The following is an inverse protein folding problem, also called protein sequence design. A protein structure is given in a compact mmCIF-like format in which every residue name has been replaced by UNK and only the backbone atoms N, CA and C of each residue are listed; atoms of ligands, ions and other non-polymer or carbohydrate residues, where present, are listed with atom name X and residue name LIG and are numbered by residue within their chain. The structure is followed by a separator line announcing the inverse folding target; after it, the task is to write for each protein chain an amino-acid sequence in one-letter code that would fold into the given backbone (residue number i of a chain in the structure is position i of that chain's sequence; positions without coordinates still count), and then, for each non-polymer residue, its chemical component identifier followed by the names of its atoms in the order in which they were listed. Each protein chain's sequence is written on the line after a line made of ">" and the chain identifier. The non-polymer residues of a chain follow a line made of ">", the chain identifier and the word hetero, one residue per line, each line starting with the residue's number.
data_IF_426478034965
#
_entry.id   IF_426478034965
#
_cell.length_a   1.000
_cell.length_b   1.000
_cell.length_c   1.000
_cell.angle_alpha   90.00
_cell.angle_beta   90.00
_cell.angle_gamma   90.00
#
_symmetry.space_group_name_H-M   'P 1'
#
loop_
_entity.id
_entity.type
_entity.pdbx_description
1 polymer ?
#
# COMPACT_ATOMS: atom_id res chain seq x y z
N UNK A 1 27.16 -29.30 -77.45
CA UNK A 1 25.59 -27.81 -76.83
C UNK A 1 24.71 -28.94 -75.82
N UNK A 2 24.16 -28.36 -74.80
CA UNK A 2 23.39 -28.97 -74.10
C UNK A 2 23.02 -28.30 -72.91
N UNK A 3 22.46 -26.73 -73.16
CA UNK A 3 22.32 -25.98 -71.71
C UNK A 3 20.98 -26.44 -70.82
N UNK A 4 21.12 -27.08 -70.01
CA UNK A 4 20.23 -27.29 -69.04
C UNK A 4 20.11 -25.94 -68.35
N UNK A 5 18.81 -25.26 -68.77
CA UNK A 5 17.84 -24.07 -68.11
C UNK A 5 17.38 -24.40 -67.31
N UNK A 6 18.08 -24.01 -65.47
CA UNK A 6 17.78 -23.90 -64.68
C UNK A 6 16.00 -23.00 -63.99
N UNK A 7 15.19 -23.99 -64.28
CA UNK A 7 14.47 -23.44 -63.40
C UNK A 7 14.49 -22.70 -61.97
N UNK A 8 14.27 -21.62 -62.31
CA UNK A 8 14.20 -20.69 -61.05
C UNK A 8 13.04 -20.77 -59.97
N UNK A 9 13.12 -21.03 -59.26
CA UNK A 9 11.76 -21.06 -58.29
C UNK A 9 11.49 -19.69 -57.75
N UNK A 10 10.52 -19.03 -58.83
CA UNK A 10 9.52 -17.77 -58.53
C UNK A 10 9.25 -17.47 -57.46
N UNK A 11 9.15 -16.46 -56.55
CA UNK A 11 8.91 -16.22 -55.57
C UNK A 11 7.14 -16.47 -54.95
N UNK A 12 7.23 -17.79 -54.43
CA UNK A 12 5.85 -18.28 -53.74
C UNK A 12 5.23 -17.53 -52.81
N UNK A 13 4.21 -16.51 -53.67
CA UNK A 13 3.77 -15.76 -53.15
C UNK A 13 1.98 -16.02 -52.10
N UNK A 14 2.63 -15.73 -50.85
CA UNK A 14 1.95 -16.02 -49.68
C UNK A 14 0.53 -15.82 -50.17
N UNK A 15 0.02 -17.24 -49.76
CA UNK A 15 -1.72 -16.89 -49.89
C UNK A 15 -2.45 -16.06 -48.84
N UNK A 16 -2.90 -15.10 -49.14
CA UNK A 16 -3.76 -14.66 -48.05
C UNK A 16 -4.51 -15.24 -47.09
N UNK A 17 -4.46 -16.72 -47.14
CA UNK A 17 -5.10 -17.27 -45.49
C UNK A 17 -3.41 -17.43 -44.75
N UNK A 18 -2.58 -17.57 -45.09
CA UNK A 18 -1.11 -17.68 -44.39
C UNK A 18 -1.01 -16.31 -43.77
N UNK A 19 -1.15 -15.14 -43.86
CA UNK A 19 -1.09 -13.48 -43.47
C UNK A 19 -2.14 -13.81 -42.30
N UNK A 20 -3.40 -14.27 -42.65
CA UNK A 20 -4.26 -14.66 -41.81
C UNK A 20 -3.84 -15.36 -40.15
N UNK A 21 -3.54 -16.24 -40.37
CA UNK A 21 -2.92 -17.20 -39.56
C UNK A 21 -1.23 -16.51 -38.91
N UNK A 22 -0.64 -15.74 -39.39
CA UNK A 22 0.54 -14.78 -38.83
C UNK A 22 -0.21 -14.02 -37.93
N UNK A 23 -0.88 -13.24 -38.68
CA UNK A 23 -1.99 -12.07 -37.56
C UNK A 23 -2.33 -12.55 -36.56
N UNK A 24 -2.81 -13.70 -36.42
CA UNK A 24 -3.87 -14.36 -35.36
C UNK A 24 -2.76 -15.12 -34.56
N UNK A 25 -1.63 -15.76 -34.93
CA UNK A 25 -0.58 -16.40 -34.08
C UNK A 25 -0.04 -15.01 -33.30
N UNK A 26 0.08 -14.10 -33.71
CA UNK A 26 1.25 -12.50 -33.26
C UNK A 26 0.03 -12.00 -32.30
N UNK A 27 -1.15 -11.83 -32.57
CA UNK A 27 -2.31 -11.60 -31.43
C UNK A 27 -2.53 -12.48 -30.67
N UNK A 28 -2.85 -13.88 -30.42
CA UNK A 28 -2.19 -14.89 -29.66
C UNK A 28 -1.04 -14.75 -28.40
N UNK A 29 0.12 -14.50 -28.91
CA UNK A 29 1.36 -14.99 -28.63
C UNK A 29 1.98 -13.19 -28.10
N UNK A 30 1.52 -12.43 -28.72
CA UNK A 30 1.96 -10.75 -28.60
C UNK A 30 0.63 -10.30 -27.69
N UNK A 31 0.14 -10.30 -28.30
CA UNK A 31 -1.48 -9.14 -27.71
C UNK A 31 -2.25 -9.71 -26.65
N UNK A 32 -2.58 -11.30 -26.74
CA UNK A 32 -2.98 -11.67 -25.33
C UNK A 32 -2.31 -11.44 -24.14
N UNK A 33 -0.41 -11.90 -24.17
CA UNK A 33 0.17 -11.98 -23.10
C UNK A 33 0.50 -10.45 -22.54
N UNK A 34 0.78 -9.59 -23.92
CA UNK A 34 0.43 -8.29 -23.57
C UNK A 34 -1.04 -7.30 -22.41
N UNK A 35 -2.20 -8.18 -22.99
CA UNK A 35 -3.39 -8.00 -22.64
C UNK A 35 -3.03 -8.03 -20.94
N UNK A 36 -3.11 -9.43 -20.37
CA UNK A 36 -2.98 -9.91 -19.24
C UNK A 36 -2.18 -9.44 -18.54
N UNK A 37 -1.09 -8.89 -19.31
CA UNK A 37 0.15 -8.45 -18.27
C UNK A 37 -0.21 -7.21 -17.75
N UNK A 38 -0.97 -6.20 -18.91
CA UNK A 38 -1.53 -4.87 -18.46
C UNK A 38 -2.64 -4.87 -17.31
N UNK A 39 -3.39 -5.84 -17.27
CA UNK A 39 -4.77 -6.01 -16.51
C UNK A 39 -4.12 -6.66 -15.40
N UNK A 40 -3.45 -7.36 -15.21
CA UNK A 40 -2.23 -7.91 -13.75
C UNK A 40 -1.73 -6.25 -13.41
N UNK A 41 -0.97 -5.61 -13.73
CA UNK A 41 -0.42 -4.27 -13.37
C UNK A 41 -1.43 -3.54 -12.73
N UNK A 42 -2.67 -3.43 -13.65
CA UNK A 42 -3.60 -2.16 -13.26
C UNK A 42 -4.33 -3.36 -11.78
N UNK A 43 -4.74 -4.26 -12.32
CA UNK A 43 -5.59 -4.58 -11.14
C UNK A 43 -4.69 -4.99 -9.61
N UNK A 44 -3.06 -5.34 -10.20
CA UNK A 44 -2.37 -5.52 -8.69
C UNK A 44 -1.91 -4.00 -8.06
N UNK A 45 -2.45 -2.31 -8.87
CA UNK A 45 -2.23 -1.22 -8.30
C UNK A 45 -2.77 -0.95 -6.97
N UNK A 46 -4.19 -1.42 -7.08
CA UNK A 46 -5.11 -1.47 -6.06
C UNK A 46 -5.14 -2.10 -4.63
N UNK A 47 -4.09 -3.51 -4.77
CA UNK A 47 -3.80 -4.09 -3.89
C UNK A 47 -3.01 -3.26 -2.87
N UNK A 48 -3.67 -3.41 -1.47
CA UNK A 48 -2.94 -2.56 -0.36
C UNK A 48 -2.92 -1.50 -0.35
N UNK A 49 -3.66 -0.43 -1.05
CA UNK A 49 -4.21 1.03 -0.95
C UNK A 49 -4.86 1.18 0.19
N UNK A 50 -4.08 2.23 1.04
CA UNK A 50 -4.98 2.56 2.44
C UNK A 50 -6.67 3.11 2.07
N UNK A 51 -7.41 2.27 2.63
CA UNK A 51 -8.80 3.11 2.41
C UNK A 51 -9.10 3.75 3.97
N UNK A 52 -10.06 4.82 3.47
CA UNK A 52 -11.02 5.17 5.02
C UNK A 52 -11.27 4.49 5.49
N UNK A 53 -11.54 4.45 6.97
CA UNK A 53 -12.42 3.62 8.04
C UNK A 53 -12.55 3.58 9.32
N UNK A 54 -13.43 3.62 10.01
CA UNK A 54 -13.57 3.98 11.02
C UNK A 54 -12.78 4.07 12.01
N UNK A 55 -12.44 5.22 12.80
CA UNK A 55 -11.27 5.52 13.57
C UNK A 55 -11.36 4.89 15.11
N UNK A 56 -12.39 4.19 15.57
CA UNK A 56 -12.47 3.57 16.51
C UNK A 56 -12.08 1.91 16.26
N UNK A 57 -12.30 1.41 15.30
CA UNK A 57 -11.92 0.34 14.30
C UNK A 57 -10.32 0.15 14.51
N UNK A 58 -9.67 1.08 13.82
CA UNK A 58 -8.52 1.31 13.55
C UNK A 58 -7.81 1.31 15.25
N UNK A 59 -7.96 2.38 16.10
CA UNK A 59 -7.72 2.42 17.60
C UNK A 59 -7.66 1.03 18.25
N UNK A 60 -8.80 0.59 17.95
CA UNK A 60 -9.01 -0.98 19.02
C UNK A 60 -7.88 -1.89 18.23
N UNK A 61 -7.87 -2.22 17.02
CA UNK A 61 -6.91 -2.72 16.19
C UNK A 61 -5.22 -2.16 16.55
N UNK A 62 -4.84 -1.10 17.31
CA UNK A 62 -3.63 -0.54 17.60
C UNK A 62 -4.15 -0.70 19.26
N UNK A 63 -4.40 -1.12 19.60
CA UNK A 63 -5.04 -1.84 21.54
C UNK A 63 -5.37 -0.52 21.79
N UNK A 64 -5.98 1.10 21.78
CA UNK A 64 -5.91 1.59 22.13
C UNK A 64 -7.11 2.69 22.10
N UNK A 65 -7.39 3.73 22.19
CA UNK A 65 -8.57 5.03 22.28
C UNK A 65 -8.42 5.77 21.59
N UNK A 66 -9.29 6.65 20.93
CA UNK A 66 -8.85 8.39 20.72
C UNK A 66 -9.42 8.71 22.32
N UNK A 67 -8.83 10.01 22.27
CA UNK A 67 -8.82 11.23 23.53
C UNK A 67 -10.33 11.51 23.20
N UNK A 68 -10.93 11.44 24.10
CA UNK A 68 -12.03 12.65 24.32
C UNK A 68 -12.50 14.23 23.32
N UNK A 69 -11.27 14.57 23.46
CA UNK A 69 -10.80 16.40 23.05
C UNK A 69 -9.96 15.61 21.48
N UNK A 70 -10.09 14.56 20.89
CA UNK A 70 -9.64 14.26 19.82
C UNK A 70 -10.37 15.37 18.38
N UNK A 71 -9.54 15.85 17.56
CA UNK A 71 -10.59 16.72 16.54
C UNK A 71 -9.37 16.17 15.52
N UNK A 72 -10.00 16.71 14.23
CA UNK A 72 -9.51 16.27 12.77
C UNK A 72 -9.24 15.17 12.87
N UNK A 73 -10.13 13.86 13.37
CA UNK A 73 -9.20 12.28 13.11
C UNK A 73 -9.56 12.01 11.54
N UNK A 74 -8.19 11.53 11.24
CA UNK A 74 -8.46 10.95 10.28
C UNK A 74 -8.00 9.46 10.03
N UNK A 75 -8.76 8.32 9.83
CA UNK A 75 -8.33 7.10 10.00
C UNK A 75 -8.19 6.00 8.94
N UNK A 76 -6.90 5.32 8.44
CA UNK A 76 -6.58 4.93 7.26
C UNK A 76 -6.44 3.06 7.44
N UNK A 77 -6.62 2.18 7.01
CA UNK A 77 -6.23 0.90 6.63
C UNK A 77 -6.21 0.55 5.44
N UNK A 78 -4.84 -0.52 5.59
CA UNK A 78 -4.41 -1.27 4.69
C UNK A 78 -4.04 -2.96 4.67
N UNK A 79 -4.89 -3.66 3.98
CA UNK A 79 -4.65 -4.75 4.20
C UNK A 79 -4.26 -5.78 2.62
N UNK A 80 -3.06 -6.33 2.55
CA UNK A 80 -2.61 -7.27 1.60
C UNK A 80 -2.01 -8.28 2.41
N UNK A 81 -0.42 -8.31 2.82
CA UNK A 81 0.06 -9.47 3.34
C UNK A 81 -0.09 -8.95 5.38
N UNK A 82 0.25 -7.60 5.59
CA UNK A 82 0.18 -7.17 6.74
C UNK A 82 -1.52 -6.23 7.04
N UNK A 83 -1.47 -6.16 8.04
CA UNK A 83 -2.36 -5.30 8.57
C UNK A 83 -2.01 -4.27 8.58
N UNK A 84 -2.11 -2.89 7.81
CA UNK A 84 -1.51 -1.86 8.38
C UNK A 84 -2.58 -0.67 8.44
N UNK A 85 -2.87 -0.19 9.95
CA UNK A 85 -3.88 0.71 10.76
C UNK A 85 -3.15 2.35 11.23
N UNK A 86 -3.79 3.23 10.20
CA UNK A 86 -3.24 4.62 10.98
C UNK A 86 -4.20 5.59 11.51
N UNK A 87 -4.17 6.19 12.23
CA UNK A 87 -5.16 7.03 13.07
C UNK A 87 -4.06 8.71 12.68
N UNK A 88 -4.35 9.74 12.33
CA UNK A 88 -4.23 10.80 12.55
C UNK A 88 -5.27 11.61 13.59
N UNK A 89 -4.91 12.46 14.36
CA UNK A 89 -5.88 13.29 15.16
C UNK A 89 -5.05 14.38 15.53
N UNK A 90 -6.12 15.44 16.24
CA UNK A 90 -5.57 16.78 16.74
C UNK A 90 -6.02 16.40 18.13
N UNK A 91 -4.92 16.78 19.23
CA UNK A 91 -5.55 16.99 20.57
C UNK A 91 -4.50 18.19 21.35
N UNK A 92 -5.21 18.77 22.52
CA UNK A 92 -4.48 19.76 23.32
C UNK A 92 -2.86 19.00 23.82
N UNK A 93 -2.12 19.58 24.16
CA UNK A 93 -0.68 19.30 23.78
C UNK A 93 -0.51 19.19 25.25
N UNK A 94 -1.13 19.88 26.37
CA UNK A 94 -1.01 19.24 28.13
C UNK A 94 -1.92 17.75 28.10
N UNK A 95 -2.90 17.20 27.00
CA UNK A 95 -3.63 16.23 27.22
C UNK A 95 -2.73 14.93 27.23
N UNK A 96 -1.67 15.14 26.11
CA UNK A 96 -0.81 14.14 25.41
C UNK A 96 -0.04 13.11 26.61
N UNK A 97 0.20 13.92 27.34
CA UNK A 97 1.10 12.98 28.58
C UNK A 97 0.36 12.40 29.34
N UNK A 98 -0.92 12.62 29.54
CA UNK A 98 -1.78 11.74 30.32
C UNK A 98 -2.70 10.78 29.22
N UNK A 99 -3.31 11.49 27.87
CA UNK A 99 -3.13 10.29 27.25
C UNK A 99 -2.18 9.02 26.53
N UNK A 100 -1.03 9.63 26.57
CA UNK A 100 -0.09 8.57 26.57
C UNK A 100 -0.05 7.22 27.69
N UNK A 101 -0.15 7.50 28.79
CA UNK A 101 -0.13 6.71 29.78
C UNK A 101 -1.01 5.93 30.01
N UNK A 102 -2.64 6.63 29.85
CA UNK A 102 -3.66 5.79 29.93
C UNK A 102 -4.11 4.73 28.75
N UNK A 103 -3.93 5.42 27.34
CA UNK A 103 -3.42 4.36 26.35
C UNK A 103 -2.59 3.00 26.17
N UNK A 104 -1.49 3.81 26.16
CA UNK A 104 0.18 2.85 26.33
C UNK A 104 0.65 2.75 27.31
N UNK A 105 0.38 2.24 28.31
CA UNK A 105 0.96 2.07 29.51
C UNK A 105 2.28 1.28 30.01
N UNK A 106 2.37 0.72 28.66
CA UNK A 106 3.82 -0.31 28.45
C UNK A 106 4.26 0.23 26.69
N UNK A 107 4.28 1.13 26.70
CA UNK A 107 5.10 2.32 25.60
C UNK A 107 6.15 2.81 26.16
N UNK A 108 7.35 2.72 25.45
CA UNK A 108 8.78 2.75 25.51
C UNK A 108 9.13 4.16 24.53
N UNK A 109 9.87 5.14 24.84
CA UNK A 109 10.92 5.77 24.46
C UNK A 109 11.54 5.14 22.74
N UNK A 110 11.12 5.33 21.40
CA UNK A 110 11.64 5.31 20.37
C UNK A 110 13.10 4.82 20.27
N UNK A 111 13.85 4.31 19.71
CA UNK A 111 15.50 4.65 19.43
C UNK A 111 16.00 5.88 18.90
N UNK A 112 15.19 5.79 17.93
CA UNK A 112 15.40 6.88 17.23
C UNK A 112 13.98 7.95 16.72
N UNK A 113 14.20 9.46 17.10
CA UNK A 113 12.70 10.11 16.97
C UNK A 113 12.81 11.87 16.51
N UNK A 114 12.30 11.68 15.48
CA UNK A 114 12.47 12.94 14.85
C UNK A 114 11.11 14.37 14.91
N UNK A 115 10.19 13.87 15.89
CA UNK A 115 9.49 14.05 16.43
C UNK A 115 9.37 14.38 17.63
N UNK A 116 8.70 15.50 18.16
CA UNK A 116 8.75 16.20 19.50
C UNK A 116 8.63 14.79 20.79
N UNK A 117 7.89 13.81 19.92
CA UNK A 117 7.46 12.71 21.06
C UNK A 117 8.05 11.31 20.15
N UNK A 118 7.87 10.17 20.24
CA UNK A 118 7.96 8.91 19.74
C UNK A 118 8.02 7.93 21.04
N UNK A 119 6.50 7.30 20.92
CA UNK A 119 6.25 6.06 21.72
C UNK A 119 6.50 4.42 20.59
N UNK A 120 6.75 3.46 21.09
CA UNK A 120 6.84 2.56 20.61
C UNK A 120 6.20 1.47 21.62
N UNK A 121 5.47 0.80 21.41
CA UNK A 121 4.98 -0.01 21.71
C UNK A 121 5.00 -2.03 21.19
N UNK A 122 4.87 -2.84 21.81
CA UNK A 122 4.93 -4.24 20.97
C UNK A 122 3.96 -5.07 21.88
N UNK A 123 2.79 -5.84 21.45
CA UNK A 123 2.11 -6.42 22.20
C UNK A 123 2.40 -7.90 21.23
N UNK A 124 2.96 -8.85 22.10
CA UNK A 124 3.20 -10.29 22.27
C UNK A 124 3.65 -10.34 20.51
N UNK A 125 5.01 -9.81 20.73
CA UNK A 125 5.83 -9.72 19.51
C UNK A 125 4.96 -10.02 17.96
N UNK A 126 3.56 -9.73 17.95
CA UNK A 126 2.86 -9.99 16.50
C UNK A 126 2.00 -8.38 16.28
N UNK A 127 1.86 -7.47 16.98
CA UNK A 127 1.52 -6.33 16.88
C UNK A 127 2.39 -5.20 17.47
N UNK A 128 2.96 -4.33 16.44
CA UNK A 128 3.36 -3.38 17.07
C UNK A 128 3.05 -1.75 16.62
N UNK A 129 2.88 -1.01 17.71
CA UNK A 129 2.24 0.48 17.55
C UNK A 129 3.37 1.37 17.43
N UNK A 130 3.56 2.22 16.65
CA UNK A 130 4.49 3.62 16.43
C UNK A 130 3.45 4.89 16.73
N UNK A 131 4.16 5.15 18.09
CA UNK A 131 2.90 6.89 18.22
C UNK A 131 4.18 7.61 17.89
N UNK A 132 3.96 8.79 17.21
CA UNK A 132 4.71 9.95 17.15
C UNK A 132 3.70 10.87 17.10
N UNK A 133 4.43 11.85 17.68
CA UNK A 133 3.55 13.45 18.58
C UNK A 133 4.54 14.74 18.07
N UNK A 134 3.79 15.45 16.94
CA UNK A 134 4.36 16.86 16.67
C UNK A 134 3.50 17.60 17.68
N UNK A 135 4.11 18.40 18.30
CA UNK A 135 3.20 19.68 18.52
C UNK A 135 3.53 20.83 17.86
N UNK A 136 2.05 21.71 17.48
CA UNK A 136 1.93 22.56 16.62
C UNK A 136 1.97 24.09 17.40
N UNK A 137 1.75 25.17 16.50
CA UNK A 137 1.90 26.58 17.17
C UNK A 137 0.06 26.18 17.52
N UNK A 138 -0.11 27.07 18.56
CA UNK A 138 -1.62 27.14 19.14
C UNK A 138 -2.09 26.50 20.64
N UNK A 139 -0.96 25.12 20.59
CA UNK A 139 -1.03 24.37 21.87
C UNK A 139 -1.85 22.88 21.95
N UNK A 140 -2.18 22.35 20.40
CA UNK A 140 -2.48 21.39 19.82
C UNK A 140 -1.18 20.46 19.70
N UNK A 141 -1.55 19.47 19.49
CA UNK A 141 -0.40 18.29 19.00
C UNK A 141 -1.16 17.18 17.81
N UNK A 142 -0.23 17.10 17.05
CA UNK A 142 -0.81 16.08 15.78
C UNK A 142 -0.08 15.16 16.71
N UNK A 143 -0.88 13.74 16.41
CA UNK A 143 -0.71 12.59 17.14
C UNK A 143 -0.90 11.70 15.85
N UNK A 144 -0.12 10.90 15.24
CA UNK A 144 -0.08 9.93 14.42
C UNK A 144 -0.01 8.57 15.29
N UNK A 145 -0.47 7.70 14.89
CA UNK A 145 -0.71 5.96 15.65
C UNK A 145 -0.86 5.36 14.43
N UNK A 146 0.43 4.62 14.10
CA UNK A 146 0.63 3.54 13.32
C UNK A 146 0.58 2.48 14.03
N UNK A 147 0.11 0.96 13.41
CA UNK A 147 -0.14 0.09 14.07
C UNK A 147 0.15 -1.37 12.76
N UNK A 148 0.67 -2.16 13.50
CA UNK A 148 0.42 -3.06 12.30
C UNK A 148 1.26 -4.74 13.06
N UNK A 149 1.03 -5.66 12.09
CA UNK A 149 0.99 -6.38 12.38
C UNK A 149 1.80 -7.33 11.62
N UNK A 150 2.77 -8.59 12.05
CA UNK A 150 3.74 -9.12 11.55
C UNK A 150 3.39 -10.93 11.23
#
# INVERSE_FOLDING_TARGET
>A
MGEKSGKKAGPVKPRAWTWVWVSAAVTVFCGGPAAVLAWGAMAWSEIGEPEQVDCAEVMTFARGSLPASAEDARCTAAHWQETQAEAEFRMPRDEVGGWLEATYPAGKPAFSCEQDRCVDVSFDEALYVHLRVTYEDGGTALVRVRAFDT
#
